data_IF_691853455395
#
_entry.id   IF_691853455395
#
_cell.length_a   1.000
_cell.length_b   1.000
_cell.length_c   1.000
_cell.angle_alpha   90.00
_cell.angle_beta   90.00
_cell.angle_gamma   90.00
#
_symmetry.space_group_name_H-M   'P 1'
#
loop_
_entity.id
_entity.type
_entity.pdbx_description
1 polymer ?
#
# COMPACT_ATOMS: atom_id res chain seq x y z
N UNK A 1 14.91 -5.13 -8.56
CA UNK A 1 13.91 -4.59 -8.55
C UNK A 1 13.09 -5.24 -7.18
N UNK A 2 13.02 -4.44 -6.39
CA UNK A 2 12.54 -4.80 -5.13
C UNK A 2 11.20 -4.88 -4.98
N UNK A 3 10.39 -6.50 -4.63
CA UNK A 3 8.95 -6.85 -4.99
C UNK A 3 8.03 -5.86 -4.08
N UNK A 4 7.15 -5.00 -4.67
CA UNK A 4 5.92 -4.35 -3.54
C UNK A 4 5.74 -5.27 -2.07
N UNK A 5 5.63 -6.38 -2.57
CA UNK A 5 5.70 -7.11 -0.83
C UNK A 5 7.26 -7.47 -0.62
N UNK A 6 8.21 -7.25 -1.23
CA UNK A 6 8.93 -7.22 0.24
C UNK A 6 9.57 -5.81 0.81
N UNK A 7 8.81 -4.64 -0.03
CA UNK A 7 8.75 -3.26 0.69
C UNK A 7 8.34 -3.33 1.53
N UNK A 8 7.28 -3.86 1.55
CA UNK A 8 6.30 -3.70 2.57
C UNK A 8 6.46 -4.86 4.06
N UNK A 9 6.47 -6.11 3.79
CA UNK A 9 7.23 -6.80 4.69
C UNK A 9 7.94 -5.99 5.42
N UNK A 10 9.36 -5.92 5.06
CA UNK A 10 10.43 -4.81 5.91
C UNK A 10 9.68 -3.45 6.87
N UNK A 11 8.89 -3.30 6.55
CA UNK A 11 7.94 -2.01 7.31
C UNK A 11 7.09 -2.60 8.17
N UNK A 12 6.84 -4.31 7.80
CA UNK A 12 6.07 -4.55 8.99
C UNK A 12 6.66 -5.65 9.86
N UNK A 13 8.09 -5.98 9.34
CA UNK A 13 9.10 -6.03 10.42
C UNK A 13 9.63 -5.23 11.14
N UNK A 14 9.92 -3.91 10.76
CA UNK A 14 9.82 -3.25 11.68
C UNK A 14 8.91 -2.31 12.62
N UNK A 15 7.64 -2.90 12.63
CA UNK A 15 6.39 -2.38 13.38
C UNK A 15 6.35 -3.52 14.77
N UNK A 16 6.28 -3.39 16.06
CA UNK A 16 6.07 -3.84 17.23
C UNK A 16 4.74 -4.51 17.22
N UNK A 17 4.82 -5.56 17.73
CA UNK A 17 3.73 -6.40 17.93
C UNK A 17 2.15 -5.80 18.17
N UNK A 18 2.20 -5.18 18.85
CA UNK A 18 1.03 -4.29 19.70
C UNK A 18 0.78 -3.45 18.40
N UNK A 19 1.48 -2.82 17.33
CA UNK A 19 0.89 -2.00 16.28
C UNK A 19 1.03 -2.87 15.07
N UNK A 20 1.29 -3.64 14.87
CA UNK A 20 1.24 -4.81 14.15
C UNK A 20 -0.11 -5.22 14.57
N UNK A 21 -0.45 -5.77 15.42
CA UNK A 21 -2.20 -5.67 16.16
C UNK A 21 -3.38 -4.72 15.62
N UNK A 22 -3.02 -3.66 15.59
CA UNK A 22 -3.66 -2.68 14.88
C UNK A 22 -3.49 -2.26 13.78
N UNK A 23 -2.32 -3.03 13.18
CA UNK A 23 -2.58 -2.93 11.73
C UNK A 23 -3.57 -3.65 11.03
N UNK A 24 -3.37 -4.71 11.77
CA UNK A 24 -4.17 -6.44 11.06
C UNK A 24 -5.79 -5.60 11.59
N UNK A 25 -6.29 -4.49 12.76
CA UNK A 25 -7.50 -4.34 12.89
C UNK A 25 -7.81 -3.44 11.64
N UNK A 26 -7.19 -2.60 11.39
CA UNK A 26 -7.71 -1.55 10.08
C UNK A 26 -8.06 -2.79 8.89
N UNK A 27 -7.39 -3.30 8.66
CA UNK A 27 -7.39 -4.19 7.28
C UNK A 27 -8.65 -4.84 7.76
N UNK A 28 -9.14 -4.86 8.64
CA UNK A 28 -10.50 -5.59 8.53
C UNK A 28 -11.54 -4.74 8.69
N UNK A 29 -11.40 -3.58 8.75
CA UNK A 29 -12.20 -2.04 8.31
C UNK A 29 -12.63 -1.53 7.06
N UNK A 30 -13.43 -0.88 6.72
CA UNK A 30 -13.62 -0.17 5.55
C UNK A 30 -12.29 0.53 5.62
N UNK A 31 -11.62 0.48 4.72
CA UNK A 31 -10.48 1.59 4.14
C UNK A 31 -11.52 2.61 3.21
N UNK A 32 -11.28 3.78 2.68
CA UNK A 32 -12.04 4.43 2.43
C UNK A 32 -12.72 3.64 0.73
N UNK A 33 -11.55 3.74 0.26
CA UNK A 33 -11.85 3.03 -1.08
C UNK A 33 -11.07 1.37 -1.53
N UNK A 34 -11.01 0.66 -0.44
CA UNK A 34 -10.49 -0.57 -0.64
C UNK A 34 -11.41 -1.53 0.39
N UNK A 35 -11.49 -2.43 -0.45
CA UNK A 35 -12.33 -3.59 0.27
C UNK A 35 -11.43 -4.34 1.50
N UNK A 36 -12.35 -4.48 2.30
CA UNK A 36 -12.11 -5.05 4.04
C UNK A 36 -11.55 -6.50 3.82
N UNK A 37 -10.52 -6.71 4.52
CA UNK A 37 -10.08 -8.07 4.34
C UNK A 37 -10.87 -8.73 5.47
N UNK A 38 -11.61 -10.01 5.50
CA UNK A 38 -11.81 -11.05 6.44
C UNK A 38 -11.07 -10.60 7.36
N UNK A 39 -11.67 -11.13 9.34
CA UNK A 39 -11.02 -11.26 9.57
C UNK A 39 -10.50 -12.83 10.07
N UNK A 40 -10.87 -13.52 9.38
CA UNK A 40 -10.87 -14.83 9.40
C UNK A 40 -9.15 -15.35 8.35
N UNK A 41 -9.04 -14.69 7.34
CA UNK A 41 -7.52 -14.64 6.74
C UNK A 41 -6.75 -13.64 7.97
N UNK A 42 -6.90 -12.97 8.63
CA UNK A 42 -6.04 -12.04 9.11
C UNK A 42 -5.94 -12.73 11.06
N UNK A 43 -6.62 -13.71 11.25
CA UNK A 43 -6.39 -14.10 12.56
C UNK A 43 -5.73 -15.23 12.73
N UNK A 44 -4.65 -14.82 13.32
CA UNK A 44 -3.18 -15.65 13.38
C UNK A 44 -2.42 -15.90 12.29
N UNK A 45 -2.13 -14.58 11.68
CA UNK A 45 -1.47 -14.69 10.84
C UNK A 45 0.04 -13.85 10.72
N UNK A 46 0.86 -14.80 10.26
CA UNK A 46 2.24 -14.07 10.03
C UNK A 46 2.39 -12.98 9.11
N UNK A 47 3.59 -12.16 9.83
CA UNK A 47 3.69 -10.64 8.74
C UNK A 47 3.69 -10.85 7.05
N UNK A 48 4.43 -12.53 6.47
CA UNK A 48 4.52 -12.25 5.31
C UNK A 48 3.28 -12.66 4.44
N UNK A 49 2.22 -13.68 5.58
CA UNK A 49 1.02 -14.42 5.40
C UNK A 49 -0.19 -12.83 4.67
N UNK A 50 -0.21 -12.05 5.81
CA UNK A 50 -0.47 -10.79 6.23
C UNK A 50 0.16 -10.26 5.05
N UNK A 51 1.34 -9.71 4.31
CA UNK A 51 1.55 -8.91 3.26
C UNK A 51 1.09 -9.99 2.14
N UNK A 52 0.94 -11.07 1.75
CA UNK A 52 0.45 -11.83 0.89
C UNK A 52 -0.60 -11.36 1.07
N UNK A 53 -1.93 -11.82 1.86
CA UNK A 53 -3.24 -11.64 1.69
C UNK A 53 -3.29 -9.81 0.84
N UNK A 54 -2.62 -9.29 1.39
CA UNK A 54 -3.13 -7.61 1.00
C UNK A 54 -2.54 -7.62 -0.46
N UNK A 55 -1.33 -8.14 -1.03
CA UNK A 55 -0.92 -7.90 -2.05
C UNK A 55 -2.23 -8.95 -3.11
N UNK A 56 -2.65 -10.35 -2.46
CA UNK A 56 -3.77 -10.39 -3.40
C UNK A 56 -4.97 -10.03 -3.49
N UNK A 57 -5.35 -8.82 -2.41
CA UNK A 57 -6.28 -8.20 -1.92
C UNK A 57 -6.30 -6.92 -3.00
N UNK A 58 -5.26 -6.44 -2.94
CA UNK A 58 -5.31 -5.32 -3.36
C UNK A 58 -3.70 -4.97 -4.84
N UNK A 59 -3.24 -6.03 -5.18
CA UNK A 59 -1.87 -5.97 -6.16
C UNK A 59 -1.18 -4.87 -5.75
N UNK A 60 -1.60 -3.90 -6.81
CA UNK A 60 -0.34 -2.84 -6.80
C UNK A 60 -1.26 -1.96 -6.12
N UNK A 61 -2.32 -1.73 -5.47
CA UNK A 61 -2.24 -1.19 -4.59
C UNK A 61 -1.95 -1.14 -3.06
N UNK A 62 -1.43 -2.35 -2.69
CA UNK A 62 -0.48 -2.35 -1.32
C UNK A 62 0.16 -1.69 -0.91
N UNK A 63 1.01 -0.87 -1.18
CA UNK A 63 2.04 0.44 -0.87
C UNK A 63 1.15 1.11 -0.49
N UNK A 64 0.14 1.94 -1.04
CA UNK A 64 -0.64 2.97 -0.78
C UNK A 64 -1.79 2.56 0.55
N UNK A 65 -2.59 0.99 0.38
CA UNK A 65 -2.88 0.67 1.73
C UNK A 65 -2.02 0.48 2.92
N UNK A 66 -1.12 -0.27 2.86
CA UNK A 66 -0.14 -0.03 3.98
C UNK A 66 0.12 1.56 4.69
N UNK A 67 0.31 2.18 3.50
CA UNK A 67 1.02 4.05 3.59
C UNK A 67 -0.53 4.48 4.58
N UNK A 68 -1.69 3.90 4.07
CA UNK A 68 -2.89 4.45 5.03
C UNK A 68 -3.05 3.99 6.17
N UNK A 69 -2.89 2.87 6.62
CA UNK A 69 -2.92 1.62 7.48
C UNK A 69 -2.16 2.52 8.73
N UNK A 70 -0.99 2.77 8.34
CA UNK A 70 0.50 3.07 9.03
C UNK A 70 0.18 4.55 9.39
N UNK A 71 -0.27 5.59 8.99
CA UNK A 71 -1.04 6.81 9.12
C UNK A 71 -2.06 6.99 10.38
N UNK A 72 -2.70 5.80 10.27
CA UNK A 72 -3.83 5.63 11.02
C UNK A 72 -3.39 5.38 12.15
N UNK A 73 -2.21 4.27 12.78
CA UNK A 73 -1.91 3.98 13.79
C UNK A 73 -0.68 4.62 14.24
N UNK A 74 -0.64 5.74 13.68
CA UNK A 74 0.42 6.75 14.10
C UNK A 74 1.89 6.62 14.17
N UNK A 75 2.05 5.76 13.27
CA UNK A 75 3.46 5.51 12.77
C UNK A 75 4.47 6.41 11.85
N UNK A 76 4.35 7.57 11.25
CA UNK A 76 4.91 8.38 10.67
C UNK A 76 5.87 8.26 10.08
N UNK A 77 6.93 7.58 10.97
CA UNK A 77 8.23 7.13 10.87
C UNK A 77 8.81 6.50 10.05
N UNK A 78 7.74 5.58 9.79
CA UNK A 78 7.52 4.11 8.95
C UNK A 78 7.33 4.26 7.70
N UNK A 79 6.30 5.40 7.79
CA UNK A 79 5.74 6.42 6.42
C UNK A 79 6.69 6.63 5.38
N UNK A 80 7.74 7.25 6.30
CA UNK A 80 9.11 8.17 5.70
C UNK A 80 9.69 7.02 4.89
N UNK A 81 9.98 6.17 5.65
CA UNK A 81 10.84 5.06 4.99
C UNK A 81 10.34 4.17 3.93
N UNK A 82 8.72 4.21 4.21
CA UNK A 82 8.19 3.03 3.23
C UNK A 82 8.42 4.07 1.75
N UNK A 83 8.53 5.47 1.87
CA UNK A 83 8.84 6.58 0.82
C UNK A 83 10.13 6.57 0.03
N UNK A 84 11.02 6.50 0.85
CA UNK A 84 12.26 6.33 0.91
C UNK A 84 13.20 4.83 0.24
N UNK A 85 11.73 4.13 0.49
CA UNK A 85 12.40 2.90 -0.41
C UNK A 85 11.54 2.98 -1.71
N UNK A 86 11.23 3.68 -2.28
CA UNK A 86 10.35 3.86 -3.36
C UNK A 86 11.23 4.91 -4.27
N UNK A 87 12.30 5.41 -4.39
CA UNK A 87 13.01 6.65 -5.08
C UNK A 87 11.95 6.29 -6.78
N UNK A 88 11.48 7.51 -6.83
CA UNK A 88 10.18 7.56 -8.02
C UNK A 88 8.71 8.11 -8.16
N UNK A 89 8.39 8.03 -6.63
CA UNK A 89 7.09 8.18 -6.70
C UNK A 89 7.08 9.17 -5.56
N UNK A 90 6.63 10.85 -6.10
CA UNK A 90 6.43 11.85 -5.10
C UNK A 90 5.36 11.18 -3.91
N UNK A 91 5.56 11.85 -2.91
CA UNK A 91 4.86 12.26 -1.38
C UNK A 91 3.65 12.97 -1.99
N UNK A 92 2.51 12.95 -2.97
CA UNK A 92 1.38 13.69 -2.64
C UNK A 92 0.58 12.79 -2.26
N UNK A 93 -0.27 12.66 -1.19
CA UNK A 93 -1.34 12.18 -0.93
C UNK A 93 -2.30 13.15 -1.53
N UNK A 94 -2.87 12.88 -2.70
CA UNK A 94 -4.57 12.94 -3.28
C UNK A 94 -5.32 12.03 -3.54
N UNK A 95 -5.85 11.34 -3.32
CA UNK A 95 -7.12 10.39 -3.80
C UNK A 95 -7.39 10.54 -5.13
N UNK A 96 -7.15 11.15 -5.81
CA UNK A 96 -8.01 11.97 -7.08
C UNK A 96 -7.24 12.39 -8.62
N UNK A 97 -5.95 12.03 -8.40
CA UNK A 97 -4.91 12.62 -9.60
C UNK A 97 -4.56 11.33 -10.38
N UNK A 98 -5.25 10.21 -10.10
CA UNK A 98 -5.18 9.08 -11.37
C UNK A 98 -5.38 9.25 -12.55
N UNK A 99 -6.36 9.73 -12.57
CA UNK A 99 -6.88 9.61 -13.99
C UNK A 99 -6.50 10.84 -15.47
N UNK A 100 -5.37 12.05 -14.95
CA UNK A 100 -5.12 12.74 -15.73
C UNK A 100 -3.62 12.48 -16.38
N UNK A 101 -2.90 11.96 -15.44
CA UNK A 101 -1.76 11.64 -16.07
C UNK A 101 -1.71 10.25 -16.80
N UNK A 102 -2.10 9.33 -17.03
CA UNK A 102 -2.19 8.31 -17.47
C UNK A 102 -2.70 8.37 -19.03
N UNK A 103 -3.69 9.14 -19.27
CA UNK A 103 -4.17 9.64 -20.35
C UNK A 103 -3.97 10.57 -20.99
N UNK A 104 -2.52 11.22 -20.51
CA UNK A 104 -1.81 12.37 -21.19
C UNK A 104 -0.50 11.45 -22.25
N UNK A 105 -0.19 10.30 -21.15
CA UNK A 105 0.54 9.39 -21.56
C UNK A 105 0.56 8.32 -22.95
N UNK A 106 -0.91 8.25 -23.04
CA UNK A 106 -1.53 7.39 -23.90
C UNK A 106 -1.72 8.18 -25.04
N UNK A 107 -1.49 9.46 -25.43
CA UNK A 107 -1.93 10.14 -26.78
C UNK A 107 -0.46 10.79 -27.11
N UNK A 108 0.73 10.36 -26.46
CA UNK A 108 2.12 10.53 -27.36
C UNK A 108 2.48 9.44 -28.05
N UNK A 109 2.01 8.21 -27.92
CA UNK A 109 1.95 6.57 -28.58
C UNK A 109 1.18 6.30 -29.49
N UNK A 110 -0.01 7.31 -29.64
CA UNK A 110 -0.82 6.52 -30.79
C UNK A 110 -1.29 8.12 -32.19
N UNK A 111 -0.25 8.66 -32.17
CA UNK A 111 -0.07 10.05 -32.64
C UNK A 111 0.94 9.85 -33.85
N UNK A 112 1.26 8.47 -34.40
CA UNK A 112 1.37 8.73 -35.85
C UNK A 112 0.51 9.49 -36.87
N UNK A 113 0.96 10.56 -37.54
CA UNK A 113 0.50 11.31 -38.46
C UNK A 113 1.41 11.68 -39.26
N UNK A 114 1.53 11.26 -40.40
CA UNK A 114 2.24 11.71 -41.33
C UNK A 114 4.15 11.49 -41.32
#
# INVERSE_FOLDING_TARGET
MATPQKVVLGILEDLGDEDFGKFKWHLQGVLKDFPAIPKSKLQNVNRENTVDTMFQTYSINTINVTRIVLVNINQNDLVKKLSQSQPGHPVHISIHLQKAEYAERQKVQLGGTC
#
